data_IF_207379026640
#
_entry.id   IF_207379026640
#
_cell.length_a   1.000
_cell.length_b   1.000
_cell.length_c   1.000
_cell.angle_alpha   90.00
_cell.angle_beta   90.00
_cell.angle_gamma   90.00
#
_symmetry.space_group_name_H-M   'P 1'
#
loop_
_entity.id
_entity.type
_entity.pdbx_description
1 polymer ?
#
# COMPACT_ATOMS: atom_id res chain seq x y z
N UNK A 1 15.51 -6.89 53.03
CA UNK A 1 14.09 -6.74 51.79
C UNK A 1 15.13 -5.64 50.88
N UNK A 2 15.68 -6.15 49.89
CA UNK A 2 15.89 -5.11 48.71
C UNK A 2 15.29 -5.52 47.69
N UNK A 3 15.09 -4.78 46.94
CA UNK A 3 14.97 -4.25 45.40
C UNK A 3 13.27 -3.34 45.75
N UNK A 4 14.10 -2.12 45.36
CA UNK A 4 13.02 -0.54 45.21
C UNK A 4 13.79 0.26 44.63
N UNK A 5 14.95 0.29 44.63
CA UNK A 5 15.84 1.35 43.90
C UNK A 5 16.31 0.68 42.52
N UNK A 6 15.97 -0.20 42.11
CA UNK A 6 17.03 -0.79 41.16
C UNK A 6 15.88 -0.99 39.69
N UNK A 7 14.89 -0.56 40.08
CA UNK A 7 13.37 -0.64 38.87
C UNK A 7 13.39 0.55 38.39
N UNK A 8 13.88 1.81 38.69
CA UNK A 8 13.74 2.96 38.24
C UNK A 8 14.68 3.60 37.09
N UNK A 9 15.99 3.06 37.24
CA UNK A 9 16.93 3.24 36.09
C UNK A 9 17.05 2.28 34.50
N UNK A 10 16.04 1.71 34.67
CA UNK A 10 15.94 0.75 33.30
C UNK A 10 14.84 0.91 32.06
N UNK A 11 14.07 2.25 32.48
CA UNK A 11 12.83 2.64 32.25
C UNK A 11 13.86 3.95 30.95
N UNK A 12 14.70 4.24 30.95
CA UNK A 12 15.59 5.31 30.67
C UNK A 12 16.48 4.82 28.93
N UNK A 13 16.32 3.89 28.74
CA UNK A 13 16.93 3.31 27.40
C UNK A 13 16.07 2.26 26.79
N UNK A 14 14.76 2.42 26.76
CA UNK A 14 14.21 1.92 25.83
C UNK A 14 13.10 2.71 24.99
N UNK A 15 13.76 4.38 24.76
CA UNK A 15 12.76 5.30 23.60
C UNK A 15 14.04 5.10 22.60
N UNK A 16 14.72 4.30 21.83
CA UNK A 16 15.08 4.31 20.69
C UNK A 16 14.65 3.69 19.37
N UNK A 17 13.37 2.91 20.28
CA UNK A 17 13.01 1.75 19.37
C UNK A 17 11.73 2.43 18.41
N UNK A 18 11.43 3.56 19.17
CA UNK A 18 9.53 4.13 18.81
C UNK A 18 9.70 4.97 17.30
N UNK A 19 10.70 4.39 16.23
CA UNK A 19 10.96 4.71 14.78
C UNK A 19 10.99 3.47 13.52
N UNK A 20 10.51 2.60 14.32
CA UNK A 20 10.54 1.21 13.38
C UNK A 20 9.36 0.53 13.94
N UNK A 21 7.90 0.81 14.12
CA UNK A 21 7.00 0.09 14.53
C UNK A 21 5.58 0.79 14.88
N UNK A 22 5.12 0.62 13.86
CA UNK A 22 3.44 1.18 14.13
C UNK A 22 2.52 0.68 12.86
N UNK A 23 2.43 -0.81 12.82
CA UNK A 23 1.56 -1.56 12.33
C UNK A 23 2.38 -3.08 12.05
N UNK A 24 2.35 -4.34 13.01
CA UNK A 24 3.33 -5.26 13.23
C UNK A 24 1.88 -6.17 12.64
N UNK A 25 1.40 -6.16 11.81
CA UNK A 25 0.76 -7.20 11.10
C UNK A 25 1.56 -7.90 10.33
N UNK A 26 1.67 -9.11 11.70
CA UNK A 26 2.56 -10.33 11.33
C UNK A 26 2.50 -10.72 9.79
N UNK A 27 3.83 -11.12 8.88
CA UNK A 27 3.26 -11.53 7.79
C UNK A 27 2.66 -12.94 7.39
N UNK A 28 2.07 -12.95 7.17
CA UNK A 28 1.53 -14.57 7.42
C UNK A 28 2.16 -15.37 7.26
N UNK A 29 2.23 -16.68 8.28
CA UNK A 29 2.65 -17.67 8.28
C UNK A 29 3.10 -18.59 6.94
N UNK A 30 2.36 -18.23 6.23
CA UNK A 30 2.31 -19.04 4.39
C UNK A 30 3.43 -18.28 3.72
N UNK A 31 3.51 -17.26 3.78
CA UNK A 31 5.20 -17.05 2.70
C UNK A 31 6.13 -17.60 3.23
N UNK A 32 6.58 -18.51 1.83
CA UNK A 32 7.70 -19.33 2.36
C UNK A 32 9.66 -17.90 2.64
N UNK A 33 10.02 -18.84 3.62
CA UNK A 33 10.55 -17.76 4.40
C UNK A 33 12.27 -17.26 3.55
N UNK A 34 12.12 -18.09 2.56
CA UNK A 34 13.37 -17.93 1.88
C UNK A 34 12.76 -16.15 0.96
N UNK A 35 11.84 -16.18 0.58
CA UNK A 35 10.84 -15.20 -0.38
C UNK A 35 11.00 -13.82 0.10
N UNK A 36 10.79 -14.27 1.53
CA UNK A 36 10.66 -13.10 2.32
C UNK A 36 12.28 -12.40 2.46
N UNK A 37 13.34 -13.25 2.84
CA UNK A 37 14.60 -13.00 2.59
C UNK A 37 15.17 -12.04 1.85
N UNK A 38 14.73 -12.51 0.67
CA UNK A 38 15.18 -11.99 -0.24
C UNK A 38 14.85 -10.56 -1.07
N UNK A 39 13.13 -10.64 -0.45
CA UNK A 39 12.37 -9.01 -0.91
C UNK A 39 12.76 -8.38 0.52
N UNK A 40 13.64 -8.67 1.39
CA UNK A 40 13.72 -7.67 2.78
C UNK A 40 15.50 -7.21 2.18
N UNK A 41 16.35 -8.30 1.86
CA UNK A 41 17.73 -7.75 1.25
C UNK A 41 17.67 -6.87 0.21
N UNK A 42 16.73 -6.79 -0.77
CA UNK A 42 16.54 -6.10 -2.60
C UNK A 42 15.74 -4.86 -1.83
N UNK A 43 14.90 -4.59 -0.66
CA UNK A 43 14.58 -3.29 0.04
C UNK A 43 15.62 -2.80 0.29
N UNK A 44 16.70 -3.36 1.78
CA UNK A 44 17.81 -2.69 2.05
C UNK A 44 18.48 -2.35 1.08
N UNK A 45 19.29 -2.69 -0.30
CA UNK A 45 19.40 -2.46 -1.30
C UNK A 45 19.46 -1.21 -1.67
N UNK A 46 18.33 -0.75 -1.55
CA UNK A 46 17.39 0.29 -2.31
C UNK A 46 17.82 1.26 -1.00
N UNK A 47 17.13 1.22 -0.13
CA UNK A 47 17.24 2.07 1.33
C UNK A 47 18.62 2.33 1.38
N UNK A 48 19.39 1.84 1.50
CA UNK A 48 21.05 1.94 1.09
C UNK A 48 21.38 2.76 0.44
N UNK A 49 21.42 2.35 -0.99
CA UNK A 49 21.75 3.94 -2.15
C UNK A 49 21.10 5.25 -2.31
N UNK A 50 19.76 5.03 -1.35
CA UNK A 50 19.43 6.42 -1.69
C UNK A 50 19.57 6.68 0.03
N UNK A 51 20.13 6.45 1.06
CA UNK A 51 20.25 6.74 2.35
C UNK A 51 18.88 6.83 2.79
N UNK A 52 17.97 6.39 2.97
CA UNK A 52 16.53 6.44 3.21
C UNK A 52 16.90 6.31 4.64
N UNK A 53 17.74 5.65 5.29
CA UNK A 53 17.28 5.49 6.80
C UNK A 53 18.30 6.64 7.61
N UNK A 54 17.95 8.07 7.12
CA UNK A 54 18.81 9.13 7.02
C UNK A 54 17.39 9.92 7.92
N UNK A 55 17.47 10.62 8.98
CA UNK A 55 16.55 11.49 9.75
C UNK A 55 15.54 12.32 9.36
N UNK A 56 15.83 12.70 7.70
CA UNK A 56 15.52 13.80 6.70
C UNK A 56 13.79 12.56 6.28
N UNK A 57 13.88 11.05 6.65
CA UNK A 57 12.66 10.74 5.95
C UNK A 57 11.89 9.62 7.06
N UNK A 58 12.45 10.32 8.61
CA UNK A 58 11.41 9.77 9.85
C UNK A 58 10.00 10.65 9.49
N UNK A 59 8.84 9.68 10.16
CA UNK A 59 7.46 10.42 9.63
C UNK A 59 7.15 10.38 8.50
N UNK A 60 8.37 10.11 7.55
CA UNK A 60 7.59 10.24 6.13
C UNK A 60 6.99 9.34 5.26
N UNK A 61 6.32 8.44 5.89
CA UNK A 61 5.81 7.04 5.59
C UNK A 61 4.78 7.70 4.63
N UNK A 62 4.66 7.02 3.25
CA UNK A 62 3.75 7.49 2.43
C UNK A 62 2.34 6.81 3.07
N UNK A 63 2.69 5.55 3.00
CA UNK A 63 1.29 4.64 2.86
C UNK A 63 0.78 4.12 4.48
N UNK A 64 1.35 4.26 5.14
CA UNK A 64 1.35 3.72 6.98
C UNK A 64 -0.12 4.77 7.11
N UNK A 65 -0.63 5.76 7.07
CA UNK A 65 -2.00 6.62 7.48
C UNK A 65 -2.61 6.10 6.89
N UNK A 66 -2.76 5.10 6.05
CA UNK A 66 -4.00 4.24 5.10
C UNK A 66 -4.41 2.90 5.68
N UNK A 67 -2.89 1.94 6.46
CA UNK A 67 -3.54 0.74 6.65
C UNK A 67 -3.82 0.48 7.48
N UNK A 68 -4.70 -0.79 7.35
CA UNK A 68 -5.91 -1.06 8.88
C UNK A 68 -6.78 -0.39 9.19
N UNK A 69 -6.80 1.03 8.14
CA UNK A 69 -7.97 2.07 8.45
C UNK A 69 -9.43 2.20 7.81
N UNK A 70 -9.85 0.81 7.16
CA UNK A 70 -11.44 0.95 6.44
C UNK A 70 -11.71 -0.13 7.18
N UNK A 71 -13.37 -0.17 7.05
CA UNK A 71 -13.77 -0.76 8.09
C UNK A 71 -14.52 -2.29 7.51
N UNK A 72 -14.60 -2.26 6.51
CA UNK A 72 -14.34 -3.45 5.57
C UNK A 72 -13.62 -4.31 4.79
N UNK A 73 -13.22 -5.71 5.10
CA UNK A 73 -12.44 -6.22 4.02
C UNK A 73 -11.92 -5.67 2.85
N UNK A 74 -12.96 -5.98 2.16
CA UNK A 74 -12.93 -5.17 0.70
C UNK A 74 -12.80 -3.64 0.04
N UNK A 75 -12.49 -3.25 1.15
CA UNK A 75 -12.45 -1.54 1.46
C UNK A 75 -10.62 -1.18 2.07
N UNK A 76 -10.63 -2.31 2.19
CA UNK A 76 -9.13 -2.74 3.06
C UNK A 76 -8.07 -3.27 1.42
N UNK A 77 -8.42 -4.26 1.07
CA UNK A 77 -7.93 -4.99 -0.30
C UNK A 77 -8.07 -3.88 -1.39
N UNK A 78 -9.11 -3.41 -1.88
CA UNK A 78 -8.88 -2.55 -2.69
C UNK A 78 -7.86 -0.78 -2.56
N UNK A 79 -7.48 -0.75 -1.39
CA UNK A 79 -6.56 -0.10 -0.84
C UNK A 79 -5.56 -0.15 -0.99
N UNK A 80 -4.74 -1.82 -0.41
CA UNK A 80 -3.74 -2.23 -0.66
C UNK A 80 -3.00 -2.49 -2.27
N UNK A 81 -4.36 -2.88 -3.33
CA UNK A 81 -4.20 -2.81 -4.34
C UNK A 81 -3.63 -1.69 -4.98
N UNK A 82 -4.36 -0.49 -4.98
CA UNK A 82 -3.68 1.05 -5.02
C UNK A 82 -2.44 1.56 -4.67
N UNK A 83 -2.25 0.65 -3.84
CA UNK A 83 -0.44 0.93 -3.03
C UNK A 83 0.41 0.28 -3.28
N UNK A 84 -0.02 -0.98 -3.93
CA UNK A 84 0.76 -1.71 -4.81
C UNK A 84 0.68 -1.57 -6.12
N UNK A 85 0.16 -0.79 -7.09
CA UNK A 85 0.40 -0.53 -8.16
C UNK A 85 1.37 0.80 -7.81
N UNK A 86 0.85 1.95 -7.13
CA UNK A 86 1.52 2.51 -7.01
C UNK A 86 3.27 2.42 -6.59
N UNK A 87 3.43 1.73 -5.96
CA UNK A 87 4.59 1.16 -5.23
C UNK A 87 5.78 0.59 -7.10
N UNK A 88 4.59 -0.25 -7.71
CA UNK A 88 4.70 -0.51 -9.15
C UNK A 88 5.74 0.28 -10.02
N UNK A 89 4.75 1.64 -10.20
CA UNK A 89 5.27 2.90 -10.99
C UNK A 89 6.16 3.33 -10.47
N UNK A 90 6.05 3.94 -9.56
CA UNK A 90 7.26 4.46 -8.50
C UNK A 90 9.03 3.95 -8.84
N UNK A 91 8.40 2.06 -8.55
CA UNK A 91 9.81 1.72 -9.06
C UNK A 91 10.40 1.74 -10.32
N UNK A 92 9.53 1.43 -11.69
CA UNK A 92 9.80 1.43 -12.82
C UNK A 92 10.30 3.22 -13.45
N UNK A 93 10.18 4.05 -12.57
CA UNK A 93 10.95 5.64 -12.56
C UNK A 93 12.08 5.41 -12.06
N UNK A 94 12.23 5.16 -10.63
CA UNK A 94 13.56 4.86 -10.23
C UNK A 94 14.25 3.88 -10.99
N UNK A 95 13.97 2.66 -11.59
CA UNK A 95 14.89 2.45 -12.53
C UNK A 95 15.15 3.08 -13.83
N UNK A 96 14.24 4.02 -14.06
CA UNK A 96 14.49 4.79 -15.36
C UNK A 96 16.00 5.64 -14.76
N UNK A 97 16.09 6.07 -13.66
CA UNK A 97 17.25 7.12 -12.64
C UNK A 97 18.43 6.11 -12.58
N UNK A 98 18.29 5.19 -12.48
CA UNK A 98 19.40 4.42 -11.94
C UNK A 98 19.54 2.51 -12.10
N UNK A 99 20.72 2.10 -12.83
CA UNK A 99 20.66 0.96 -13.06
C UNK A 99 21.32 0.22 -11.82
N UNK A 100 22.22 1.33 -11.02
CA UNK A 100 22.80 -0.01 -10.12
C UNK A 100 22.21 -0.93 -9.03
N UNK A 101 20.62 -0.41 -8.81
CA UNK A 101 19.77 -1.07 -7.79
C UNK A 101 18.60 -1.53 -9.32
N UNK A 102 18.90 -1.56 -10.36
CA UNK A 102 18.02 -2.33 -11.35
C UNK A 102 17.39 -3.70 -10.77
N UNK A 103 18.40 -4.15 -10.30
CA UNK A 103 17.97 -5.66 -10.28
C UNK A 103 17.38 -5.76 -9.06
N UNK A 104 17.75 -5.36 -8.19
CA UNK A 104 16.85 -4.95 -6.67
C UNK A 104 15.31 -4.62 -6.96
N UNK A 105 15.16 -3.24 -7.89
CA UNK A 105 14.02 -2.66 -8.01
C UNK A 105 13.36 -3.84 -9.02
N UNK A 106 13.99 -4.57 -9.83
CA UNK A 106 12.91 -5.30 -10.10
C UNK A 106 12.36 -6.89 -9.53
N UNK A 107 13.41 -7.43 -8.74
CA UNK A 107 13.26 -8.76 -7.83
C UNK A 107 11.74 -7.64 -7.05
N UNK A 108 11.86 -6.55 -6.32
CA UNK A 108 10.66 -6.42 -5.52
C UNK A 108 9.35 -6.35 -6.16
N UNK A 109 9.90 -5.53 -8.05
CA UNK A 109 8.42 -5.47 -8.70
C UNK A 109 8.29 -6.83 -9.08
N UNK A 110 8.32 -7.75 -9.42
CA UNK A 110 7.94 -8.98 -9.40
C UNK A 110 7.31 -9.86 -8.06
N UNK A 111 7.82 -9.68 -6.85
CA UNK A 111 7.36 -10.06 -5.96
C UNK A 111 5.67 -9.25 -5.83
N UNK A 112 6.03 -7.95 -6.23
CA UNK A 112 4.53 -7.25 -6.17
C UNK A 112 3.56 -7.52 -7.07
N UNK A 113 3.80 -7.75 -8.11
CA UNK A 113 3.08 -8.55 -9.62
C UNK A 113 2.73 -9.60 -9.04
N UNK A 114 3.65 -10.81 -8.68
CA UNK A 114 2.97 -11.51 -8.24
C UNK A 114 1.36 -11.79 -7.42
N UNK A 115 1.97 -10.89 -6.23
CA UNK A 115 1.04 -10.67 -5.06
C UNK A 115 -0.22 -10.43 -5.32
N UNK A 116 -0.43 -8.98 -6.74
CA UNK A 116 -1.34 -8.63 -6.99
C UNK A 116 -2.23 -9.79 -8.29
N UNK A 117 -1.08 -10.53 -8.62
CA UNK A 117 -2.04 -11.54 -9.78
C UNK A 117 -2.69 -12.56 -9.58
N UNK A 118 -2.05 -13.06 -8.29
CA UNK A 118 -2.45 -14.04 -7.52
C UNK A 118 -3.66 -13.63 -6.59
N UNK A 119 -3.29 -12.81 -5.94
CA UNK A 119 -4.39 -12.56 -4.23
C UNK A 119 -5.07 -11.63 -4.60
N UNK A 120 -4.88 -11.00 -5.94
CA UNK A 120 -6.30 -9.62 -5.61
C UNK A 120 -6.31 -9.27 -7.53
N UNK A 121 -6.49 -10.20 -7.73
CA UNK A 121 -6.93 -9.85 -9.52
C UNK A 121 -8.54 -9.30 -9.37
N UNK A 122 -9.42 -9.59 -8.77
CA UNK A 122 -10.60 -8.85 -8.81
C UNK A 122 -10.41 -7.31 -8.31
N UNK A 123 -10.07 -6.92 -7.18
CA UNK A 123 -9.89 -5.59 -6.54
C UNK A 123 -8.73 -5.11 -8.19
N UNK A 124 -7.87 -5.48 -8.71
CA UNK A 124 -7.18 -4.74 -9.59
C UNK A 124 -8.34 -4.38 -10.86
N UNK A 125 -8.90 -5.38 -11.23
CA UNK A 125 -10.20 -5.06 -12.18
C UNK A 125 -10.90 -4.33 -11.97
N UNK A 126 -11.31 -4.08 -10.18
CA UNK A 126 -12.19 -2.57 -9.85
C UNK A 126 -11.56 -1.36 -10.13
N UNK A 127 -10.48 -1.46 -9.53
CA UNK A 127 -9.43 -0.61 -9.38
C UNK A 127 -9.71 -0.06 -11.16
N UNK A 128 -8.98 -0.73 -11.62
CA UNK A 128 -8.74 -0.53 -13.25
C UNK A 128 -10.63 0.51 -13.94
N UNK A 129 -11.30 -0.60 -13.47
CA UNK A 129 -12.81 0.16 -13.95
C UNK A 129 -12.90 1.71 -13.62
N UNK A 130 -12.87 1.86 -12.18
CA UNK A 130 -12.22 3.05 -11.40
C UNK A 130 -11.45 4.52 -11.91
N UNK A 131 -10.50 3.91 -12.35
CA UNK A 131 -9.45 4.70 -12.83
C UNK A 131 -10.41 4.80 -14.56
N UNK A 132 -10.84 4.17 -15.67
CA UNK A 132 -11.69 4.28 -16.39
C UNK A 132 -12.74 5.24 -16.45
N UNK A 133 -13.51 5.13 -15.47
CA UNK A 133 -14.81 6.01 -14.75
C UNK A 133 -13.88 7.67 -14.45
N UNK A 134 -12.94 7.70 -13.94
CA UNK A 134 -12.25 8.84 -13.55
C UNK A 134 -11.74 9.63 -14.78
N UNK A 135 -11.60 9.53 -15.37
CA UNK A 135 -10.85 9.81 -16.71
C UNK A 135 -11.58 9.94 -17.76
N UNK A 136 -12.95 9.40 -17.82
CA UNK A 136 -13.89 10.18 -18.99
C UNK A 136 -13.86 11.48 -19.21
N UNK A 137 -13.82 12.04 -20.09
CA UNK A 137 -13.99 13.46 -20.52
C UNK A 137 -15.83 14.22 -20.32
N UNK A 138 -15.61 14.32 -19.03
CA UNK A 138 -17.14 15.10 -18.99
C UNK A 138 -17.39 16.38 -19.60
N UNK A 139 -17.10 16.39 -20.36
CA UNK A 139 -17.32 17.79 -20.94
C UNK A 139 -17.66 17.61 -22.75
N UNK A 140 -17.66 16.20 -22.81
CA UNK A 140 -17.36 15.63 -24.09
C UNK A 140 -19.28 15.53 -24.42
N UNK A 141 -19.51 16.16 -25.54
CA UNK A 141 -21.31 15.79 -25.48
C UNK A 141 -21.97 14.53 -25.74
N UNK A 142 -21.23 13.54 -26.05
CA UNK A 142 -22.08 12.20 -26.61
C UNK A 142 -21.64 11.53 -25.15
N UNK A 143 -20.56 11.76 -24.40
CA UNK A 143 -20.53 11.21 -22.75
C UNK A 143 -22.02 11.74 -21.81
N UNK A 144 -21.78 12.73 -22.26
CA UNK A 144 -22.82 13.69 -21.49
C UNK A 144 -23.86 12.76 -21.60
N UNK A 145 -24.83 13.11 -23.25
CA UNK A 145 -25.91 12.29 -23.22
C UNK A 145 -26.36 10.69 -23.22
N UNK A 146 -24.49 10.05 -23.08
CA UNK A 146 -25.33 8.59 -22.25
C UNK A 146 -25.22 8.55 -21.04
N UNK A 147 -24.28 9.46 -20.24
CA UNK A 147 -24.42 9.51 -18.83
C UNK A 147 -25.70 9.90 -18.57
N UNK A 148 -26.31 10.52 -19.50
CA UNK A 148 -27.88 11.10 -18.55
C UNK A 148 -28.73 9.43 -18.93
N UNK A 149 -28.81 9.02 -20.12
CA UNK A 149 -29.39 7.68 -20.17
C UNK A 149 -29.24 6.88 -19.10
N UNK A 150 -27.96 6.34 -18.90
CA UNK A 150 -27.87 5.80 -17.97
C UNK A 150 -28.24 6.13 -15.83
N UNK A 151 -28.21 7.54 -15.70
CA UNK A 151 -28.69 8.17 -14.41
C UNK A 151 -29.39 7.68 -13.53
N UNK A 152 -30.47 7.23 -14.19
CA UNK A 152 -31.61 6.80 -13.51
C UNK A 152 -31.68 5.13 -12.34
N UNK A 153 -30.72 4.18 -13.15
CA UNK A 153 -30.17 3.01 -13.11
C UNK A 153 -28.98 3.19 -12.39
N UNK A 154 -28.18 4.10 -12.09
CA UNK A 154 -27.19 4.63 -11.30
C UNK A 154 -27.11 5.09 -9.70
N UNK A 155 -28.70 6.31 -10.22
CA UNK A 155 -28.73 6.45 -9.23
C UNK A 155 -29.90 5.76 -8.20
N UNK A 156 -30.61 5.08 -8.55
CA UNK A 156 -31.48 3.90 -7.84
C UNK A 156 -30.51 2.84 -7.33
N UNK A 157 -29.59 2.50 -8.24
CA UNK A 157 -28.57 1.31 -7.34
C UNK A 157 -27.95 2.05 -6.39
N UNK A 158 -27.40 3.11 -6.72
CA UNK A 158 -26.57 3.77 -5.40
C UNK A 158 -27.46 4.11 -4.07
N UNK A 159 -28.64 4.29 -4.46
CA UNK A 159 -29.81 4.87 -3.15
C UNK A 159 -29.72 3.42 -2.75
N UNK A 160 -30.52 2.22 -2.82
CA UNK A 160 -30.61 0.78 -2.84
C UNK A 160 -29.60 0.44 -2.24
N UNK A 161 -28.76 0.62 -2.44
CA UNK A 161 -27.03 0.22 -1.93
C UNK A 161 -26.72 0.86 -0.43
N UNK A 162 -26.73 2.33 -0.16
CA UNK A 162 -26.34 2.91 0.71
C UNK A 162 -27.54 2.56 1.66
N UNK A 163 -28.85 2.19 1.74
CA UNK A 163 -29.89 2.33 2.37
C UNK A 163 -29.57 0.97 3.02
N UNK A 164 -28.95 0.04 2.87
CA UNK A 164 -28.65 -1.71 3.03
C UNK A 164 -27.72 -1.06 4.38
N UNK A 165 -28.35 -1.22 5.86
CA UNK A 165 -27.53 -1.19 6.67
C UNK A 165 -26.52 -2.44 6.77
N UNK A 166 -25.55 -2.15 6.88
CA UNK A 166 -24.21 -3.08 7.22
C UNK A 166 -24.45 -3.82 8.36
#
# INVERSE_FOLDING_TARGET
MNSWFSLVLMCSLVLIESLNGAAGNAIPHNIPHNHLQNLEKAVHTVQEYYDLKNKQWMGRAVFAPYLGKTETCTCEKLMLVAMLNSYVEMFSDMMKRSKEIEASLKGIQANVTHLRESKYSKEQHVLTQLQEIKLKNVNDMTIQGGAMNDFLSVYDMAYRLGHKKQ
#
